data_IF_553432775600
#
_entry.id   IF_553432775600
#
_cell.length_a   1.000
_cell.length_b   1.000
_cell.length_c   1.000
_cell.angle_alpha   90.00
_cell.angle_beta   90.00
_cell.angle_gamma   90.00
#
_symmetry.space_group_name_H-M   'P 1'
#
loop_
_entity.id
_entity.type
_entity.pdbx_description
1 polymer ?
#
# COMPACT_ATOMS: atom_id res chain seq x y z
N UNK A 1 -35.50 -3.43 -13.35
CA UNK A 1 -36.45 -4.31 -13.51
C UNK A 1 -37.12 -5.52 -12.92
N UNK A 2 -35.70 -6.41 -12.94
CA UNK A 2 -35.19 -7.42 -12.36
C UNK A 2 -35.70 -7.30 -11.12
N UNK A 3 -34.66 -6.16 -10.19
CA UNK A 3 -35.35 -6.01 -8.75
C UNK A 3 -37.07 -5.76 -7.98
N UNK A 4 -37.26 -4.89 -9.28
CA UNK A 4 -38.76 -4.61 -9.26
C UNK A 4 -40.08 -5.98 -9.06
N UNK A 5 -39.51 -7.23 -9.94
CA UNK A 5 -39.78 -8.44 -9.66
C UNK A 5 -39.70 -9.06 -8.34
N UNK A 6 -38.56 -8.94 -8.16
CA UNK A 6 -38.09 -9.93 -6.66
C UNK A 6 -38.66 -8.59 -5.92
N UNK A 7 -38.30 -7.48 -4.96
CA UNK A 7 -38.48 -6.88 -4.72
C UNK A 7 -39.67 -5.18 -4.15
N UNK A 8 -40.58 -5.00 -5.27
CA UNK A 8 -41.52 -4.53 -5.09
C UNK A 8 -42.87 -4.56 -4.41
N UNK A 9 -42.70 -3.61 -3.59
CA UNK A 9 -43.60 -3.37 -2.55
C UNK A 9 -43.28 -4.10 -1.21
N UNK A 10 -42.71 -4.31 -1.41
CA UNK A 10 -41.82 -5.44 -0.19
C UNK A 10 -41.11 -4.66 1.00
N UNK A 11 -40.90 -3.29 0.23
CA UNK A 11 -39.54 -2.60 1.22
C UNK A 11 -40.42 -1.28 2.08
N UNK A 12 -40.74 -1.79 2.95
CA UNK A 12 -41.31 -0.98 4.25
C UNK A 12 -40.58 -0.71 5.66
N UNK A 13 -40.28 0.42 6.00
CA UNK A 13 -39.50 0.97 7.21
C UNK A 13 -41.09 1.46 8.29
N UNK A 14 -40.48 0.66 9.24
CA UNK A 14 -41.26 0.88 10.52
C UNK A 14 -40.63 1.85 11.62
N UNK A 15 -41.67 3.11 12.04
CA UNK A 15 -41.59 4.25 12.44
C UNK A 15 -41.19 3.90 14.14
N UNK A 16 -40.47 4.49 15.10
CA UNK A 16 -40.70 4.48 16.01
C UNK A 16 -42.08 4.87 16.74
N UNK A 17 -42.90 4.90 15.75
CA UNK A 17 -44.59 5.65 16.00
C UNK A 17 -45.58 4.03 15.83
N UNK A 18 -44.74 2.96 15.37
CA UNK A 18 -45.27 2.04 14.59
C UNK A 18 -45.87 2.36 13.09
N UNK A 19 -45.87 2.91 12.58
CA UNK A 19 -46.52 3.18 11.40
C UNK A 19 -45.47 3.02 10.82
N UNK A 20 -45.97 2.12 9.36
CA UNK A 20 -44.70 1.26 8.67
C UNK A 20 -45.25 2.16 6.58
N UNK A 21 -43.57 2.97 6.40
CA UNK A 21 -43.59 3.98 5.68
C UNK A 21 -43.23 3.25 4.63
N UNK A 22 -43.25 3.51 3.11
CA UNK A 22 -42.52 2.85 2.25
C UNK A 22 -41.33 3.63 2.52
N UNK A 23 -39.85 2.51 2.27
CA UNK A 23 -38.44 3.04 2.33
C UNK A 23 -38.21 4.07 1.03
N UNK A 24 -37.52 4.78 1.30
CA UNK A 24 -36.95 6.24 -0.01
C UNK A 24 -35.77 5.16 -1.11
N UNK A 25 -35.54 3.90 -0.69
CA UNK A 25 -34.53 3.30 -1.71
C UNK A 25 -35.30 1.87 -1.67
N UNK A 26 -36.70 1.97 -2.35
CA UNK A 26 -37.18 1.06 -2.51
C UNK A 26 -37.57 0.80 -4.43
N UNK A 27 -37.94 -0.51 -4.62
CA UNK A 27 -38.17 -1.33 -5.95
C UNK A 27 -39.94 -1.13 -6.55
N UNK A 28 -40.28 -0.14 -6.28
CA UNK A 28 -41.75 -0.22 -6.68
C UNK A 28 -42.29 0.33 -7.49
N UNK A 29 -41.28 1.72 -8.01
CA UNK A 29 -41.69 2.69 -9.30
C UNK A 29 -40.22 1.88 -10.15
N UNK A 30 -40.31 2.50 -11.19
CA UNK A 30 -39.30 2.17 -12.86
C UNK A 30 -38.40 2.93 -11.84
N UNK A 31 -38.34 4.58 -11.66
CA UNK A 31 -37.76 5.66 -11.37
C UNK A 31 -36.88 5.42 -10.47
N UNK A 32 -37.62 5.18 -9.05
CA UNK A 32 -37.01 4.52 -8.12
C UNK A 32 -36.13 3.24 -7.84
N UNK A 33 -36.49 2.04 -8.52
CA UNK A 33 -35.57 1.35 -8.66
C UNK A 33 -34.15 1.45 -10.15
N UNK A 34 -34.68 2.25 -10.48
CA UNK A 34 -32.90 3.06 -11.40
C UNK A 34 -32.35 3.68 -10.56
N UNK A 35 -33.07 4.90 -9.53
CA UNK A 35 -32.20 5.66 -8.78
C UNK A 35 -31.80 4.38 -7.84
N UNK A 36 -31.91 3.67 -7.19
CA UNK A 36 -31.88 2.39 -6.16
C UNK A 36 -30.95 1.49 -6.62
N UNK A 37 -30.91 0.91 -7.74
CA UNK A 37 -29.58 0.45 -8.53
C UNK A 37 -28.54 1.77 -9.41
N UNK A 38 -28.47 2.42 -8.93
CA UNK A 38 -27.64 4.00 -9.71
C UNK A 38 -26.96 3.97 -7.92
N UNK A 39 -27.80 4.12 -6.84
CA UNK A 39 -27.13 4.04 -5.69
C UNK A 39 -25.79 3.03 -5.71
N UNK A 40 -26.54 1.52 -5.70
CA UNK A 40 -25.79 0.43 -5.61
C UNK A 40 -24.75 0.74 -6.38
N UNK A 41 -24.34 0.82 -7.57
CA UNK A 41 -23.37 0.80 -8.44
C UNK A 41 -22.58 2.29 -7.76
N UNK A 42 -23.05 2.75 -7.26
CA UNK A 42 -21.87 4.01 -6.75
C UNK A 42 -21.29 3.62 -5.13
N UNK A 43 -21.78 2.48 -4.68
CA UNK A 43 -21.48 1.57 -3.52
C UNK A 43 -21.91 2.30 -2.28
N UNK A 44 -23.04 3.66 -2.39
CA UNK A 44 -23.34 3.89 -1.06
C UNK A 44 -24.40 3.66 -0.49
N UNK A 45 -24.53 3.32 0.63
CA UNK A 45 -25.24 2.84 1.16
C UNK A 45 -25.96 1.38 0.65
N UNK A 46 -25.44 0.63 0.20
CA UNK A 46 -26.19 -0.51 -0.32
C UNK A 46 -26.33 -1.71 0.12
N UNK A 47 -25.54 -1.52 1.65
CA UNK A 47 -25.65 -2.70 2.84
C UNK A 47 -27.01 -2.80 3.22
N UNK A 48 -27.80 -1.01 3.24
CA UNK A 48 -29.48 -1.11 3.67
C UNK A 48 -29.98 -1.55 3.22
N UNK A 49 -29.98 -1.06 1.55
CA UNK A 49 -30.87 -2.26 0.92
C UNK A 49 -30.64 -3.51 0.34
N UNK A 50 -29.42 -4.11 0.50
CA UNK A 50 -29.21 -5.63 0.70
C UNK A 50 -29.78 -6.20 2.22
N UNK A 51 -30.15 -5.39 3.35
CA UNK A 51 -30.57 -5.87 4.36
C UNK A 51 -32.10 -6.32 4.28
N UNK A 52 -32.57 -4.89 4.05
CA UNK A 52 -34.37 -5.06 3.30
C UNK A 52 -34.34 -5.93 2.45
N UNK A 53 -33.65 -6.33 1.25
CA UNK A 53 -34.05 -7.34 0.47
C UNK A 53 -33.76 -8.77 0.66
N UNK A 54 -32.83 -8.94 1.89
CA UNK A 54 -32.75 -10.17 2.51
C UNK A 54 -33.68 -10.40 3.58
N UNK A 55 -33.97 -9.68 4.24
CA UNK A 55 -35.20 -9.79 5.56
C UNK A 55 -36.88 -9.82 5.07
N UNK A 56 -36.95 -9.00 3.50
CA UNK A 56 -38.35 -9.43 2.64
C UNK A 56 -38.62 -10.17 2.24
N UNK A 57 -37.19 -10.97 1.42
CA UNK A 57 -37.50 -12.09 0.75
C UNK A 57 -36.97 -13.70 1.55
N UNK A 58 -35.45 -13.51 1.40
CA UNK A 58 -34.83 -14.33 2.13
C UNK A 58 -33.32 -14.35 1.81
N UNK A 59 -32.23 -14.85 2.58
CA UNK A 59 -31.19 -14.75 2.45
C UNK A 59 -30.41 -14.81 1.09
N UNK A 60 -30.98 -15.25 0.30
CA UNK A 60 -30.21 -15.73 -0.68
C UNK A 60 -30.49 -14.33 -1.95
N UNK A 61 -31.07 -13.36 -1.26
CA UNK A 61 -31.40 -12.59 -1.87
C UNK A 61 -30.05 -11.43 -2.37
N UNK A 62 -28.95 -11.71 -1.71
CA UNK A 62 -27.60 -11.44 -1.90
C UNK A 62 -27.15 -11.39 -2.78
N UNK A 63 -27.39 -12.71 -3.63
CA UNK A 63 -26.60 -13.05 -5.17
C UNK A 63 -27.21 -11.88 -5.71
N UNK A 64 -28.39 -11.85 -5.82
CA UNK A 64 -28.80 -10.36 -6.90
C UNK A 64 -27.78 -9.01 -6.78
N UNK A 65 -28.00 -8.54 -5.42
CA UNK A 65 -27.00 -7.38 -4.67
C UNK A 65 -25.35 -7.80 -5.54
N UNK A 66 -25.09 -8.88 -5.28
CA UNK A 66 -23.58 -9.84 -5.49
C UNK A 66 -23.70 -9.48 -7.25
N UNK A 67 -24.06 -9.63 -7.55
CA UNK A 67 -24.35 -9.98 -9.44
C UNK A 67 -24.11 -8.68 -9.91
N UNK A 68 -24.89 -7.83 -9.23
CA UNK A 68 -25.25 -6.37 -9.71
C UNK A 68 -24.23 -5.60 -9.81
N UNK A 69 -23.39 -5.78 -8.16
CA UNK A 69 -22.25 -4.81 -8.02
C UNK A 69 -21.28 -5.59 -9.20
N UNK A 70 -21.09 -6.76 -9.06
CA UNK A 70 -19.92 -7.32 -9.28
C UNK A 70 -19.39 -7.04 -10.94
N UNK A 71 -20.83 -7.19 -11.58
CA UNK A 71 -20.96 -7.21 -13.29
C UNK A 71 -21.16 -5.80 -12.99
N UNK A 72 -22.35 -4.63 -12.85
CA UNK A 72 -22.49 -3.63 -12.67
C UNK A 72 -20.72 -2.70 -12.68
N UNK A 73 -20.17 -2.39 -11.73
CA UNK A 73 -18.86 -1.79 -11.59
C UNK A 73 -17.70 -2.37 -12.36
N UNK A 74 -18.01 -3.70 -12.75
CA UNK A 74 -16.56 -4.26 -13.65
C UNK A 74 -17.05 -3.60 -14.91
N UNK A 75 -18.22 -3.24 -15.67
CA UNK A 75 -18.46 -2.63 -16.78
C UNK A 75 -18.42 -1.07 -17.00
N UNK A 76 -18.94 -0.46 -15.83
CA UNK A 76 -18.59 1.31 -15.52
C UNK A 76 -16.68 0.87 -15.48
N UNK A 77 -16.15 0.78 -14.58
CA UNK A 77 -14.32 0.83 -14.70
C UNK A 77 -14.38 -0.12 -16.12
N UNK A 78 -14.65 -0.28 -16.73
CA UNK A 78 -13.82 -0.47 -17.94
C UNK A 78 -14.20 0.14 -18.88
N UNK A 79 -15.45 0.76 -18.63
CA UNK A 79 -15.82 1.42 -19.90
C UNK A 79 -14.84 3.37 -19.10
N UNK A 80 -14.80 3.47 -18.14
CA UNK A 80 -13.81 4.35 -17.21
C UNK A 80 -12.46 4.18 -18.26
N UNK A 81 -12.00 3.10 -18.16
CA UNK A 81 -11.04 2.82 -18.33
C UNK A 81 -10.61 3.30 -20.04
N UNK A 82 -11.78 2.68 -21.19
CA UNK A 82 -11.44 3.00 -22.51
C UNK A 82 -11.42 4.63 -22.87
N UNK A 83 -12.16 5.10 -22.07
CA UNK A 83 -12.51 6.73 -22.20
C UNK A 83 -11.09 7.11 -21.87
N UNK A 84 -10.34 7.16 -21.17
CA UNK A 84 -9.05 7.70 -20.32
C UNK A 84 -8.10 7.45 -21.39
N UNK A 85 -8.22 5.73 -21.78
CA UNK A 85 -7.24 5.46 -22.35
C UNK A 85 -7.09 6.08 -23.85
N UNK A 86 -8.30 6.62 -24.21
CA UNK A 86 -8.75 7.10 -25.66
C UNK A 86 -7.97 8.64 -25.30
N UNK A 87 -8.38 8.98 -24.29
CA UNK A 87 -8.32 10.30 -24.29
C UNK A 87 -7.05 10.43 -24.11
N UNK A 88 -6.41 9.97 -23.32
CA UNK A 88 -4.45 9.70 -23.49
C UNK A 88 -3.91 9.38 -24.99
N UNK A 89 -4.59 9.19 -25.53
CA UNK A 89 -4.03 8.89 -27.28
C UNK A 89 -4.60 10.06 -27.81
N UNK A 90 -5.57 10.53 -27.57
CA UNK A 90 -5.90 11.88 -28.26
C UNK A 90 -4.82 12.96 -27.81
N UNK A 91 -4.61 12.84 -26.56
CA UNK A 91 -3.44 14.14 -26.03
C UNK A 91 -1.83 13.94 -27.12
N UNK A 92 -1.67 12.53 -26.89
CA UNK A 92 -0.44 12.51 -28.02
C UNK A 92 -0.24 12.75 -29.15
N UNK A 93 -1.53 12.76 -30.06
CA UNK A 93 -1.87 13.37 -31.39
C UNK A 93 -1.75 14.92 -31.45
N UNK A 94 -1.82 15.32 -30.40
CA UNK A 94 -2.02 16.73 -30.16
C UNK A 94 -0.40 17.48 -30.06
N UNK A 95 0.21 16.73 -29.51
CA UNK A 95 1.23 17.10 -28.41
C UNK A 95 2.22 17.75 -30.08
N UNK A 96 2.25 16.92 -31.19
CA UNK A 96 3.04 17.71 -32.22
C UNK A 96 3.02 19.17 -32.51
N UNK A 97 1.57 19.32 -32.27
CA UNK A 97 1.51 19.93 -33.36
C UNK A 97 1.45 22.15 -32.19
N UNK A 98 2.75 21.88 -31.19
CA UNK A 98 2.74 22.73 -30.46
C UNK A 98 4.06 23.69 -31.15
N UNK A 99 3.77 24.97 -31.70
CA UNK A 99 4.52 25.44 -32.11
C UNK A 99 6.06 25.90 -32.05
N UNK A 100 6.56 25.85 -33.07
CA UNK A 100 8.42 25.62 -33.20
C UNK A 100 9.20 27.27 -32.45
N UNK A 101 8.59 28.31 -32.51
CA UNK A 101 8.84 29.37 -31.09
C UNK A 101 9.48 28.73 -29.76
N UNK A 102 8.15 27.94 -29.44
CA UNK A 102 8.54 27.75 -28.00
C UNK A 102 10.02 26.74 -27.87
N UNK A 103 9.83 25.84 -28.81
CA UNK A 103 10.83 24.94 -29.04
C UNK A 103 12.31 25.43 -28.81
N UNK A 104 12.74 26.76 -29.92
CA UNK A 104 13.93 27.08 -30.12
C UNK A 104 14.65 27.87 -29.31
N UNK A 105 13.51 28.20 -28.32
CA UNK A 105 14.20 29.59 -27.53
C UNK A 105 14.45 29.32 -25.76
N UNK A 106 14.73 27.93 -25.45
CA UNK A 106 15.06 27.05 -24.16
C UNK A 106 16.19 27.19 -23.88
N UNK A 107 17.07 27.24 -24.50
CA UNK A 107 18.55 27.09 -23.94
C UNK A 107 19.40 28.53 -23.78
N UNK A 108 18.57 29.47 -23.70
CA UNK A 108 19.50 30.80 -23.59
C UNK A 108 19.25 31.05 -22.14
N UNK A 109 20.66 31.61 -21.23
CA UNK A 109 20.57 32.31 -20.57
C UNK A 109 20.39 34.04 -20.38
N UNK A 110 19.59 34.47 -20.67
CA UNK A 110 19.24 36.20 -20.02
C UNK A 110 20.61 37.12 -21.18
N UNK A 111 20.62 36.46 -22.74
CA UNK A 111 21.57 36.74 -23.77
C UNK A 111 23.09 37.99 -23.40
N UNK A 112 23.66 37.92 -22.20
CA UNK A 112 24.68 38.44 -22.39
C UNK A 112 25.91 37.73 -21.42
N UNK A 113 25.88 36.50 -20.40
CA UNK A 113 26.93 36.36 -19.78
C UNK A 113 27.68 35.10 -20.32
N UNK A 114 28.66 34.44 -20.30
CA UNK A 114 29.65 33.24 -20.84
C UNK A 114 29.58 32.05 -19.34
N UNK A 115 29.89 31.17 -20.03
CA UNK A 115 29.96 29.87 -18.84
C UNK A 115 31.32 29.92 -18.07
N UNK A 116 31.78 30.46 -18.07
CA UNK A 116 33.08 29.82 -17.61
C UNK A 116 33.66 30.65 -15.82
N UNK A 117 32.91 31.22 -14.76
CA UNK A 117 33.04 31.75 -14.04
C UNK A 117 33.70 30.75 -12.71
N UNK A 118 35.00 31.07 -12.05
CA UNK A 118 35.09 30.50 -10.82
C UNK A 118 34.29 29.78 -10.04
N UNK A 119 33.11 30.93 -9.28
CA UNK A 119 33.02 31.41 -8.64
C UNK A 119 31.71 30.23 -8.16
N UNK A 120 30.76 30.21 -10.13
CA UNK A 120 30.05 28.80 -10.00
C UNK A 120 30.86 27.59 -9.66
N UNK A 121 31.94 27.34 -9.96
CA UNK A 121 32.40 26.16 -9.99
C UNK A 121 32.92 25.68 -8.38
N UNK A 122 33.04 26.62 -7.69
CA UNK A 122 32.75 26.46 -5.96
C UNK A 122 31.29 25.91 -5.19
N UNK A 123 30.23 26.15 -5.91
CA UNK A 123 28.95 26.52 -5.52
C UNK A 123 28.80 24.75 -5.95
N UNK A 124 29.49 24.70 -7.15
CA UNK A 124 29.07 23.31 -7.85
C UNK A 124 29.64 22.23 -6.55
N UNK A 125 30.87 22.74 -6.57
CA UNK A 125 31.85 21.70 -5.67
C UNK A 125 31.40 20.99 -4.48
N UNK A 126 31.02 22.40 -3.57
CA UNK A 126 29.92 22.01 -1.95
C UNK A 126 28.73 21.30 -1.90
N UNK A 127 28.14 21.56 -2.94
CA UNK A 127 26.18 20.78 -3.47
C UNK A 127 26.35 19.56 -4.09
N UNK A 128 27.71 19.31 -5.19
CA UNK A 128 27.66 18.12 -5.51
C UNK A 128 28.38 16.96 -4.47
N UNK A 129 28.72 17.24 -3.27
CA UNK A 129 29.64 16.80 -1.98
C UNK A 129 28.33 15.72 -1.54
N UNK A 130 28.49 14.42 -1.57
CA UNK A 130 27.75 13.47 -1.42
C UNK A 130 27.50 13.25 -0.10
N UNK A 131 27.79 14.26 1.18
CA UNK A 131 27.62 14.35 2.36
C UNK A 131 26.54 15.22 2.78
N UNK A 132 26.22 16.50 2.02
CA UNK A 132 25.31 17.97 1.85
C UNK A 132 23.74 17.22 1.80
N UNK A 133 23.68 16.07 0.79
CA UNK A 133 22.44 15.94 0.75
C UNK A 133 22.37 14.85 2.30
N UNK A 134 22.83 13.91 2.91
CA UNK A 134 22.78 13.10 3.97
C UNK A 134 22.71 14.31 5.31
N UNK A 135 23.43 15.48 5.10
CA UNK A 135 23.08 16.86 6.65
C UNK A 135 21.97 17.12 6.50
N UNK A 136 21.28 17.70 4.77
CA UNK A 136 19.94 18.08 4.67
C UNK A 136 19.25 17.21 5.13
N UNK A 137 19.09 16.03 5.12
CA UNK A 137 18.37 14.79 5.07
C UNK A 137 17.92 14.55 6.90
N UNK A 138 18.91 14.74 7.30
CA UNK A 138 19.26 14.66 9.13
C UNK A 138 18.48 16.03 9.86
N UNK A 139 18.28 17.68 8.91
CA UNK A 139 17.83 18.29 9.64
C UNK A 139 16.29 18.38 9.47
N UNK A 140 16.38 17.45 8.57
CA UNK A 140 14.54 17.11 7.94
C UNK A 140 13.94 16.45 9.07
N UNK A 141 14.48 15.53 9.85
CA UNK A 141 14.20 14.17 10.11
C UNK A 141 14.38 14.64 11.55
N UNK A 142 15.26 15.70 11.68
CA UNK A 142 15.14 16.30 13.17
C UNK A 142 13.57 17.31 13.43
N UNK A 143 13.19 17.90 12.23
CA UNK A 143 12.33 19.02 12.19
C UNK A 143 10.89 17.92 12.46
N UNK A 144 11.02 16.58 11.60
CA UNK A 144 9.94 16.04 11.69
C UNK A 144 9.63 15.51 13.37
N UNK A 145 10.63 15.03 13.83
CA UNK A 145 10.37 14.76 15.37
C UNK A 145 9.62 15.86 16.29
N UNK A 146 10.48 17.20 15.85
CA UNK A 146 10.03 18.30 16.45
C UNK A 146 8.65 18.90 16.14
N UNK A 147 7.93 18.61 15.20
CA UNK A 147 5.92 18.45 14.76
C UNK A 147 5.21 17.73 15.29
N UNK A 148 6.06 16.32 15.38
CA UNK A 148 5.75 15.22 16.53
C UNK A 148 5.57 15.27 17.40
N UNK A 149 6.20 16.13 18.56
CA UNK A 149 6.21 16.39 19.61
C UNK A 149 5.46 17.55 20.24
N UNK A 150 4.88 18.37 19.11
CA UNK A 150 3.57 19.44 19.62
C UNK A 150 2.49 18.63 19.57
N UNK A 151 1.87 18.61 20.74
CA UNK A 151 0.48 18.37 21.21
C UNK A 151 0.12 19.42 21.89
N UNK A 152 -1.48 19.53 21.87
CA UNK A 152 -2.31 20.97 22.23
C UNK A 152 -2.29 21.19 23.55
N UNK A 153 -1.89 20.28 24.29
CA UNK A 153 -1.59 20.47 25.89
C UNK A 153 -0.16 21.06 26.52
N UNK A 154 0.55 21.31 25.45
CA UNK A 154 1.85 22.28 26.04
C UNK A 154 1.55 23.23 27.10
N UNK A 155 1.59 23.66 28.22
CA UNK A 155 1.56 24.77 29.06
C UNK A 155 2.74 25.93 28.11
N UNK A 156 2.19 27.28 27.87
CA UNK A 156 2.74 28.10 27.39
C UNK A 156 4.19 28.77 27.25
N UNK A 157 4.21 28.83 29.08
CA UNK A 157 5.78 28.75 29.60
C UNK A 157 6.31 28.15 29.96
N UNK A 158 6.15 26.62 29.25
CA UNK A 158 7.12 25.43 29.76
C UNK A 158 8.42 25.64 28.53
N UNK A 159 9.01 24.94 29.30
CA UNK A 159 10.49 24.92 29.09
C UNK A 159 10.88 23.78 27.17
N UNK A 160 9.85 23.20 27.03
CA UNK A 160 9.25 22.38 25.91
C UNK A 160 8.93 23.25 25.37
N UNK A 161 8.11 24.01 25.63
CA UNK A 161 6.94 25.27 24.55
C UNK A 161 8.21 25.92 23.92
N UNK A 162 9.10 26.36 24.74
CA UNK A 162 10.42 26.98 24.19
C UNK A 162 11.26 26.55 23.63
N UNK A 163 11.80 25.29 23.81
CA UNK A 163 12.64 24.28 23.34
C UNK A 163 12.11 23.72 22.00
N UNK A 164 10.88 24.01 21.40
CA UNK A 164 10.15 23.82 20.15
C UNK A 164 9.84 24.66 19.41
N UNK A 165 9.69 26.12 20.17
CA UNK A 165 10.24 27.65 19.73
C UNK A 165 11.41 27.64 19.00
N UNK A 166 11.96 27.50 19.75
CA UNK A 166 13.55 27.80 19.15
C UNK A 166 14.19 26.90 18.23
N UNK A 167 14.10 25.68 18.53
CA UNK A 167 13.95 24.89 16.89
C UNK A 167 13.59 25.21 15.93
N UNK A 168 12.23 25.44 16.29
CA UNK A 168 11.80 25.97 14.62
C UNK A 168 12.38 26.88 13.91
N UNK A 169 13.06 28.06 14.77
CA UNK A 169 14.02 28.81 14.19
C UNK A 169 14.92 28.50 13.56
N UNK A 170 15.63 27.79 14.38
CA UNK A 170 16.83 27.20 13.65
C UNK A 170 16.78 26.60 12.33
N UNK A 171 15.95 25.43 12.42
CA UNK A 171 15.47 24.76 10.89
C UNK A 171 15.53 25.31 10.06
N UNK A 172 14.24 26.56 10.44
CA UNK A 172 14.20 27.85 9.14
C UNK A 172 15.05 28.15 8.62
N UNK A 173 16.21 28.79 9.50
CA UNK A 173 17.73 29.81 8.66
C UNK A 173 18.19 28.80 7.93
N UNK A 174 18.66 27.29 8.83
CA UNK A 174 18.97 25.85 7.62
C UNK A 174 18.45 25.97 6.85
N UNK A 175 17.33 25.89 6.74
CA UNK A 175 16.69 25.74 5.40
C UNK A 175 16.34 26.79 3.80
N UNK A 176 16.35 28.40 4.86
CA UNK A 176 16.89 29.44 4.09
C UNK A 176 18.27 29.78 3.73
N UNK A 177 19.35 28.55 4.48
CA UNK A 177 20.69 29.02 4.11
C UNK A 177 21.32 28.16 3.04
N UNK A 178 20.18 27.16 2.96
CA UNK A 178 20.58 25.94 1.99
C UNK A 178 19.60 26.26 0.61
N UNK A 179 18.22 27.02 0.75
CA UNK A 179 18.08 27.86 -0.48
C UNK A 179 18.54 28.70 -0.87
N UNK A 180 19.19 29.53 -0.29
CA UNK A 180 20.49 30.53 -0.30
C UNK A 180 21.52 30.03 -1.47
N UNK A 181 22.30 29.15 -0.69
CA UNK A 181 22.77 28.23 -1.55
C UNK A 181 22.76 27.16 -2.63
N UNK A 182 21.53 27.15 -3.04
CA UNK A 182 21.00 26.31 -4.16
C UNK A 182 20.57 27.24 -5.39
N UNK A 183 20.24 28.64 -4.76
CA UNK A 183 19.61 29.91 -5.49
C UNK A 183 20.65 30.15 -6.13
N UNK A 184 21.98 30.39 -5.18
CA UNK A 184 23.56 31.24 -5.42
C UNK A 184 24.05 30.22 -6.18
N UNK A 185 23.89 29.05 -6.24
CA UNK A 185 24.40 27.83 -7.53
C UNK A 185 23.39 27.93 -8.69
N UNK A 186 22.16 28.84 -8.52
CA UNK A 186 21.32 28.88 -9.91
C UNK A 186 22.15 30.44 -10.47
N UNK A 187 22.50 31.15 -9.25
CA UNK A 187 22.89 32.85 -9.66
C UNK A 187 24.30 32.89 -10.48
N UNK A 188 25.08 31.39 -9.43
CA UNK A 188 26.88 31.59 -9.76
C UNK A 188 26.55 30.84 -11.37
N UNK A 189 25.43 30.06 -11.28
CA UNK A 189 25.61 29.68 -13.00
C UNK A 189 24.58 30.64 -14.11
N UNK A 190 24.67 31.78 -13.21
CA UNK A 190 23.68 33.07 -14.09
C UNK A 190 24.42 34.33 -13.57
N UNK A 191 25.34 35.32 -14.20
CA UNK A 191 25.43 36.64 -14.64
C UNK A 191 23.75 36.94 -14.93
N UNK A 192 22.62 36.75 -14.61
CA UNK A 192 21.92 38.33 -14.41
C UNK A 192 20.56 37.81 -13.40
N UNK A 193 20.09 38.76 -13.10
CA UNK A 193 19.54 38.31 -12.13
C UNK A 193 17.57 38.18 -12.00
N UNK A 194 16.54 37.65 -11.64
CA UNK A 194 15.52 37.60 -11.25
C UNK A 194 14.60 36.90 -12.01
N UNK A 195 14.46 35.85 -13.46
CA UNK A 195 13.65 35.64 -13.99
C UNK A 195 14.42 33.87 -14.58
N UNK A 196 15.81 33.85 -13.70
CA UNK A 196 16.35 32.62 -14.55
C UNK A 196 15.20 31.39 -13.21
N UNK A 197 14.49 31.58 -12.37
CA UNK A 197 13.55 31.51 -11.93
C UNK A 197 12.67 30.37 -12.65
N UNK A 198 11.99 31.26 -13.65
CA UNK A 198 10.81 30.25 -14.42
C UNK A 198 11.00 29.48 -15.58
N UNK A 199 12.02 29.47 -16.58
CA UNK A 199 11.96 29.10 -17.70
C UNK A 199 13.49 28.92 -18.65
N UNK A 200 13.88 27.72 -18.28
CA UNK A 200 15.06 27.73 -18.97
C UNK A 200 15.20 26.26 -18.99
N UNK A 201 16.44 25.22 -19.63
CA UNK A 201 16.10 24.09 -19.68
C UNK A 201 17.69 23.60 -18.56
N UNK A 202 18.13 24.67 -17.54
CA UNK A 202 18.45 23.74 -16.71
C UNK A 202 18.16 24.74 -15.47
N UNK A 203 16.86 25.43 -15.62
CA UNK A 203 16.38 26.00 -14.52
C UNK A 203 15.85 25.35 -13.28
N UNK A 204 16.22 26.40 -11.70
CA UNK A 204 15.41 25.60 -10.43
C UNK A 204 14.34 25.46 -10.52
N UNK A 205 13.24 26.29 -11.06
CA UNK A 205 11.80 25.64 -11.25
C UNK A 205 11.53 24.91 -12.68
N UNK A 206 12.58 24.66 -12.78
CA UNK A 206 11.29 23.32 -14.05
C UNK A 206 11.89 22.03 -12.92
N UNK A 207 12.60 21.82 -11.63
CA UNK A 207 12.58 20.81 -11.41
C UNK A 207 11.50 20.89 -10.41
N UNK A 208 10.13 20.05 -10.26
CA UNK A 208 9.01 20.08 -9.01
C UNK A 208 9.66 20.12 -8.19
N UNK A 209 10.41 19.44 -7.22
CA UNK A 209 11.29 19.62 -6.24
C UNK A 209 11.94 20.78 -5.61
N UNK A 210 12.68 21.37 -6.45
CA UNK A 210 13.45 22.89 -6.15
C UNK A 210 12.04 24.02 -6.22
N UNK A 211 10.85 24.00 -6.77
CA UNK A 211 10.01 24.93 -6.02
C UNK A 211 9.41 24.48 -5.32
N UNK A 212 8.92 22.72 -4.88
CA UNK A 212 8.23 22.53 -4.01
C UNK A 212 9.66 23.00 -2.30
N UNK A 213 10.44 23.00 -2.46
CA UNK A 213 11.38 23.26 -1.83
C UNK A 213 11.39 24.96 -1.35
N UNK A 214 11.17 25.88 -2.22
CA UNK A 214 11.14 26.92 -2.42
C UNK A 214 9.78 27.58 -1.93
N UNK A 215 8.73 26.83 -2.04
CA UNK A 215 7.32 27.21 -1.67
C UNK A 215 7.50 26.77 -0.18
N UNK A 216 8.30 25.80 0.14
CA UNK A 216 8.33 25.63 1.40
C UNK A 216 9.04 26.55 2.75
N UNK A 217 10.11 26.86 2.00
CA UNK A 217 10.43 28.33 2.97
C UNK A 217 9.92 29.37 2.83
N UNK A 218 9.73 29.88 1.84
CA UNK A 218 8.43 30.70 1.46
C UNK A 218 7.29 30.62 2.69
N UNK A 219 6.32 29.84 2.84
CA UNK A 219 5.69 29.21 3.61
C UNK A 219 5.94 29.64 5.35
N UNK A 220 7.33 29.24 5.48
CA UNK A 220 8.19 29.50 6.62
C UNK A 220 8.42 30.67 7.39
N UNK A 221 9.19 31.74 6.25
CA UNK A 221 9.31 32.88 6.29
C UNK A 221 7.67 33.88 6.50
N UNK A 222 6.98 33.24 6.20
CA UNK A 222 5.58 34.00 6.00
C UNK A 222 4.77 33.84 7.28
N UNK A 223 4.84 32.20 7.60
CA UNK A 223 4.80 31.89 9.48
C UNK A 223 5.26 32.98 10.32
N UNK A 224 6.71 33.00 10.29
CA UNK A 224 7.67 33.87 11.10
C UNK A 224 7.04 35.32 11.02
N UNK A 225 6.54 35.97 9.79
CA UNK A 225 6.46 37.33 9.68
C UNK A 225 4.62 37.39 10.65
N UNK A 226 3.78 36.64 10.17
CA UNK A 226 2.72 36.78 10.87
C UNK A 226 2.82 36.35 12.09
N UNK A 227 3.40 35.67 12.42
CA UNK A 227 3.71 35.24 14.03
C UNK A 227 4.62 36.31 14.76
N UNK A 228 4.96 37.32 13.99
CA UNK A 228 5.49 38.86 14.36
C UNK A 228 4.40 39.71 14.50
N UNK A 229 3.61 39.83 13.95
CA UNK A 229 2.66 40.59 13.62
C UNK A 229 1.01 40.52 14.02
N UNK A 230 0.90 39.39 14.42
CA UNK A 230 -0.55 38.81 15.07
C UNK A 230 -0.34 37.94 16.56
N UNK A 231 -0.97 38.67 17.15
CA UNK A 231 -1.13 38.22 18.50
C UNK A 231 -1.80 36.34 18.50
N UNK A 232 -2.66 36.57 17.29
CA UNK A 232 -2.95 34.87 17.03
C UNK A 232 -2.86 34.28 16.36
N UNK A 233 -2.84 32.79 16.81
CA UNK A 233 -1.89 31.83 15.99
C UNK A 233 -2.30 31.07 14.84
N UNK A 234 -1.84 31.19 13.66
CA UNK A 234 -2.39 30.61 12.35
C UNK A 234 -1.43 29.16 12.46
N UNK A 235 -1.88 28.35 13.23
CA UNK A 235 -1.06 26.44 13.32
C UNK A 235 -1.72 26.21 11.92
N UNK A 236 -2.67 26.46 10.89
CA UNK A 236 -2.92 25.65 9.51
C UNK A 236 -1.92 25.04 8.92
N UNK A 237 -0.49 26.09 8.36
CA UNK A 237 0.20 25.68 7.85
C UNK A 237 1.00 24.83 8.32
N UNK A 238 1.59 24.16 9.36
CA UNK A 238 2.12 23.49 9.87
C UNK A 238 2.19 22.06 8.82
N UNK A 239 1.29 21.23 8.36
CA UNK A 239 0.88 20.21 8.08
C UNK A 239 1.63 20.28 6.57
N UNK A 240 2.23 21.27 5.97
CA UNK A 240 2.89 21.10 4.78
C UNK A 240 4.58 21.21 5.30
N UNK A 241 4.77 21.39 6.44
CA UNK A 241 5.98 20.73 6.27
C UNK A 241 6.23 19.03 6.23
N UNK A 242 5.69 18.34 6.53
CA UNK A 242 5.64 16.65 6.16
C UNK A 242 6.32 16.59 4.71
N UNK A 243 5.61 17.57 3.17
CA UNK A 243 6.42 17.33 2.19
C UNK A 243 7.73 17.20 2.17
N UNK A 244 8.53 17.87 3.21
CA UNK A 244 10.22 17.27 3.48
C UNK A 244 10.99 16.05 3.33
N UNK A 245 9.73 15.08 3.52
CA UNK A 245 10.72 13.63 3.40
C UNK A 245 10.38 13.15 2.13
N UNK A 246 9.33 14.01 0.70
CA UNK A 246 9.94 13.68 -0.72
C UNK A 246 11.33 13.90 -0.90
N UNK A 247 12.81 14.52 0.00
CA UNK A 247 13.62 13.92 -1.09
C UNK A 247 14.45 13.19 -0.78
N UNK A 248 14.18 12.13 0.60
CA UNK A 248 14.92 10.90 0.11
C UNK A 248 14.81 10.02 -1.17
N UNK A 249 14.07 10.40 -1.89
CA UNK A 249 13.63 9.53 -3.20
C UNK A 249 14.85 9.34 -4.15
N UNK A 250 16.09 10.40 -3.56
CA UNK A 250 16.97 10.14 -4.96
C UNK A 250 17.42 8.73 -5.35
N UNK A 251 17.66 7.61 -4.65
CA UNK A 251 18.53 6.67 -4.64
C UNK A 251 18.34 5.51 -6.12
N UNK A 252 16.83 6.03 -6.64
CA UNK A 252 16.17 4.86 -7.72
C UNK A 252 16.97 4.71 -8.79
N UNK A 253 18.70 4.85 -9.02
CA UNK A 253 18.82 4.30 -10.23
C UNK A 253 19.86 3.09 -9.64
N UNK A 254 19.75 2.04 -10.37
CA UNK A 254 20.17 0.52 -10.55
C UNK A 254 20.34 -0.49 -9.39
N UNK A 255 19.43 -0.96 -10.43
CA UNK A 255 19.35 -3.05 -9.74
C UNK A 255 18.93 -3.41 -11.05
N UNK A 256 20.64 -4.12 -11.87
CA UNK A 256 20.90 -5.10 -12.33
C UNK A 256 21.16 -6.40 -11.75
N UNK A 257 20.38 -7.01 -12.06
CA UNK A 257 20.76 -8.95 -11.44
C UNK A 257 21.06 -9.68 -12.57
N UNK A 258 22.37 -10.40 -11.96
CA UNK A 258 22.60 -11.28 -13.32
C UNK A 258 22.21 -12.93 -13.37
N UNK A 259 22.03 -13.16 -14.41
CA UNK A 259 21.22 -14.66 -14.89
C UNK A 259 22.64 -16.05 -14.07
N UNK A 260 22.27 -16.84 -13.55
CA UNK A 260 23.02 -17.58 -13.13
C UNK A 260 22.91 -19.10 -13.62
N UNK A 261 23.58 -20.05 -14.33
CA UNK A 261 23.39 -21.76 -14.40
C UNK A 261 22.86 -22.42 -13.36
N UNK A 262 21.80 -23.57 -13.86
CA UNK A 262 21.21 -24.42 -13.01
C UNK A 262 21.77 -25.18 -11.87
N UNK A 263 21.80 -25.00 -10.80
CA UNK A 263 22.18 -25.92 -9.75
C UNK A 263 22.60 -27.33 -9.36
N UNK A 264 21.53 -28.14 -10.72
CA UNK A 264 21.11 -29.26 -10.22
C UNK A 264 21.97 -30.17 -10.70
N UNK A 265 23.21 -30.10 -11.21
CA UNK A 265 23.98 -31.27 -12.16
C UNK A 265 24.79 -32.09 -11.22
N UNK A 266 24.83 -31.62 -9.53
CA UNK A 266 26.07 -32.62 -9.14
C UNK A 266 25.10 -33.39 -8.23
N UNK A 267 24.21 -33.74 -7.86
CA UNK A 267 23.32 -34.45 -7.19
C UNK A 267 23.54 -35.95 -7.26
N UNK A 268 23.49 -36.87 -5.92
CA UNK A 268 23.56 -38.22 -5.84
C UNK A 268 22.29 -39.12 -6.71
N UNK A 269 22.33 -40.03 -7.14
CA UNK A 269 21.44 -40.81 -7.53
C UNK A 269 19.87 -40.79 -6.54
N UNK A 270 19.95 -40.88 -5.51
CA UNK A 270 19.08 -41.62 -4.21
C UNK A 270 18.51 -40.08 -4.30
N UNK A 271 18.91 -38.98 -3.73
CA UNK A 271 18.92 -37.65 -3.69
C UNK A 271 17.97 -36.95 -4.96
N UNK A 272 18.42 -37.38 -5.98
CA UNK A 272 18.15 -37.22 -7.99
C UNK A 272 16.37 -37.62 -7.91
N UNK A 273 16.10 -39.04 -7.19
CA UNK A 273 15.02 -39.44 -7.36
C UNK A 273 13.95 -39.11 -6.58
N UNK A 274 14.51 -38.58 -5.09
CA UNK A 274 13.58 -37.75 -4.30
C UNK A 274 13.79 -36.10 -5.19
N UNK A 275 14.19 -35.81 -5.45
CA UNK A 275 13.80 -33.74 -5.86
C UNK A 275 12.95 -34.60 -7.27
N UNK A 276 13.21 -35.90 -8.33
CA UNK A 276 12.07 -35.77 -9.19
C UNK A 276 10.98 -36.58 -9.03
N UNK A 277 10.78 -36.95 -7.54
CA UNK A 277 9.28 -36.82 -7.11
C UNK A 277 8.66 -35.69 -6.25
N UNK A 278 9.50 -34.61 -5.87
CA UNK A 278 9.26 -33.41 -5.31
C UNK A 278 8.74 -33.11 -6.23
N UNK A 279 9.50 -32.80 -7.47
CA UNK A 279 9.02 -32.20 -8.86
C UNK A 279 8.34 -32.20 -9.11
N UNK A 280 8.09 -33.58 -9.30
CA UNK A 280 6.55 -34.34 -9.90
C UNK A 280 5.60 -33.41 -9.52
N UNK A 281 4.29 -33.21 -10.91
CA UNK A 281 3.15 -32.82 -11.24
C UNK A 281 2.36 -33.74 -10.56
N UNK A 282 2.30 -34.69 -10.63
CA UNK A 282 1.64 -35.72 -9.11
C UNK A 282 1.09 -34.88 -7.95
N UNK A 283 2.87 -34.59 -7.16
CA UNK A 283 2.65 -34.59 -5.97
C UNK A 283 1.86 -33.69 -5.85
N UNK A 284 2.37 -32.22 -6.44
CA UNK A 284 1.80 -31.00 -6.20
C UNK A 284 0.44 -30.86 -6.94
N UNK A 285 -0.28 -31.74 -7.17
CA UNK A 285 -1.95 -31.99 -7.77
C UNK A 285 -2.32 -32.82 -6.30
N UNK A 286 -2.12 -33.79 -6.12
CA UNK A 286 -1.87 -34.33 -4.76
C UNK A 286 -2.23 -33.44 -3.72
N UNK A 287 -1.30 -32.65 -3.30
CA UNK A 287 -1.05 -31.79 -1.92
C UNK A 287 -2.39 -30.23 -2.49
N UNK A 288 -1.91 -30.08 -3.57
CA UNK A 288 -3.48 -29.43 -3.98
C UNK A 288 -4.78 -29.50 -3.39
N UNK A 289 -4.94 -31.10 -3.73
CA UNK A 289 -6.39 -31.32 -3.23
C UNK A 289 -6.49 -31.70 -2.14
N UNK A 290 -5.23 -32.29 -1.27
CA UNK A 290 -5.83 -32.16 0.04
C UNK A 290 -5.20 -30.84 0.90
N UNK A 291 -5.41 -29.91 0.21
CA UNK A 291 -5.93 -28.40 0.60
C UNK A 291 -6.88 -28.02 0.56
N UNK A 292 -7.56 -27.91 -0.65
CA UNK A 292 -8.60 -28.18 -1.04
C UNK A 292 -9.95 -28.51 -0.37
N UNK A 293 -9.43 -30.00 0.07
CA UNK A 293 -10.60 -30.67 1.24
C UNK A 293 -10.44 -30.18 2.67
N UNK A 294 -8.91 -29.34 2.76
CA UNK A 294 -8.60 -28.91 4.18
C UNK A 294 -9.30 -27.54 3.98
N UNK A 295 -9.57 -26.89 3.19
CA UNK A 295 -10.30 -25.37 2.78
C UNK A 295 -12.05 -25.46 3.16
N UNK A 296 -12.55 -27.04 3.02
CA UNK A 296 -13.81 -27.50 2.76
C UNK A 296 -13.98 -27.61 4.32
N UNK A 297 -13.46 -28.79 4.63
CA UNK A 297 -13.27 -28.86 6.77
C UNK A 297 -13.44 -27.70 7.44
N UNK A 298 -12.60 -26.97 6.77
CA UNK A 298 -12.49 -24.89 7.40
C UNK A 298 -13.94 -24.10 7.78
N UNK A 299 -14.40 -24.49 6.12
CA UNK A 299 -15.70 -23.88 6.28
C UNK A 299 -17.01 -24.31 6.56
N UNK A 300 -16.61 -25.92 7.27
CA UNK A 300 -17.56 -26.48 7.68
C UNK A 300 -18.13 -25.97 9.22
N UNK A 301 -16.86 -25.88 9.80
CA UNK A 301 -16.98 -25.24 11.63
C UNK A 301 -18.27 -23.94 11.43
N UNK A 302 -19.43 -24.10 12.63
CA UNK A 302 -20.30 -23.83 12.60
C UNK A 302 -21.13 -23.22 13.80
N UNK A 303 -21.25 -22.28 14.70
CA UNK A 303 -21.84 -21.76 15.99
C UNK A 303 -22.70 -23.15 15.95
N UNK A 304 -22.88 -23.86 17.07
CA UNK A 304 -23.78 -24.75 18.01
C UNK A 304 -23.53 -25.69 17.32
N UNK A 305 -22.24 -26.75 17.30
CA UNK A 305 -22.03 -27.67 16.18
C UNK A 305 -22.35 -29.28 17.38
N UNK A 306 -22.29 -30.22 16.08
CA UNK A 306 -22.58 -31.09 17.12
C UNK A 306 -21.26 -31.64 17.04
N UNK A 307 -21.36 -32.36 18.99
CA UNK A 307 -19.84 -32.83 19.20
C UNK A 307 -18.81 -33.72 18.12
N UNK A 308 -19.68 -34.56 17.74
CA UNK A 308 -19.54 -35.60 16.35
C UNK A 308 -18.53 -35.07 15.45
N UNK A 309 -19.15 -33.60 15.01
CA UNK A 309 -18.73 -32.87 14.39
C UNK A 309 -17.31 -32.06 14.32
N UNK A 310 -17.54 -31.73 15.34
CA UNK A 310 -16.46 -31.48 16.02
C UNK A 310 -14.82 -32.54 16.33
N UNK A 311 -15.16 -33.85 16.70
CA UNK A 311 -14.21 -34.57 16.80
C UNK A 311 -13.71 -34.80 15.31
N UNK A 312 -14.51 -35.10 14.55
CA UNK A 312 -14.20 -35.37 13.33
C UNK A 312 -13.66 -34.62 12.54
N UNK A 313 -13.97 -33.03 12.59
CA UNK A 313 -12.81 -32.47 12.06
C UNK A 313 -11.24 -32.08 13.17
N UNK A 314 -11.52 -32.49 14.47
CA UNK A 314 -10.15 -32.13 14.96
C UNK A 314 -9.55 -33.67 14.25
N UNK A 315 -9.60 -34.66 14.46
CA UNK A 315 -8.97 -35.76 13.42
C UNK A 315 -8.60 -35.53 12.08
N UNK A 316 -9.47 -35.10 10.91
CA UNK A 316 -9.28 -34.21 10.03
C UNK A 316 -7.72 -33.92 9.96
N UNK A 317 -8.17 -32.26 10.66
CA UNK A 317 -6.55 -31.45 11.22
C UNK A 317 -5.35 -32.16 11.34
N UNK A 318 -5.69 -33.24 11.82
CA UNK A 318 -4.43 -34.04 12.67
C UNK A 318 -3.71 -34.94 11.26
N UNK A 319 -5.02 -35.41 10.55
CA UNK A 319 -4.54 -36.03 8.97
C UNK A 319 -3.62 -35.30 8.52
N UNK A 320 -4.35 -34.15 8.28
CA UNK A 320 -3.68 -32.72 7.13
C UNK A 320 -2.63 -32.06 7.10
N UNK A 321 -2.40 -32.05 8.59
CA UNK A 321 -0.85 -31.78 9.40
C UNK A 321 0.07 -32.98 9.40
N UNK A 322 -0.42 -33.97 9.46
CA UNK A 322 0.79 -34.68 9.13
C UNK A 322 0.97 -35.28 7.76
N UNK A 323 0.10 -35.28 6.61
CA UNK A 323 0.48 -34.69 5.36
C UNK A 323 1.34 -33.61 4.62
N UNK A 324 1.43 -32.60 5.24
CA UNK A 324 2.06 -31.75 5.16
C UNK A 324 3.38 -31.53 5.51
N UNK A 325 3.71 -32.30 7.06
CA UNK A 325 5.27 -32.30 7.88
C UNK A 325 5.60 -33.35 6.99
N UNK A 326 5.19 -34.58 6.20
CA UNK A 326 5.95 -35.18 5.41
C UNK A 326 6.81 -34.55 4.09
N UNK A 327 5.27 -33.81 3.48
CA UNK A 327 5.89 -33.08 1.94
C UNK A 327 6.95 -31.92 2.57
N UNK A 328 7.03 -31.29 3.57
CA UNK A 328 8.07 -30.52 4.12
C UNK A 328 9.16 -31.34 4.41
N UNK A 329 9.18 -32.36 5.25
CA UNK A 329 10.54 -33.21 5.26
C UNK A 329 11.02 -33.76 4.09
N UNK A 330 10.33 -34.30 2.79
CA UNK A 330 10.36 -34.14 1.38
C UNK A 330 11.56 -33.42 0.97
N UNK A 331 10.67 -32.47 0.69
CA UNK A 331 11.49 -31.29 0.43
C UNK A 331 12.75 -30.93 0.61
N UNK A 332 12.98 -30.65 2.01
CA UNK A 332 13.76 -30.79 3.10
C UNK A 332 15.27 -31.35 2.53
N UNK A 333 14.67 -32.82 2.67
CA UNK A 333 16.27 -33.69 1.88
C UNK A 333 15.78 -33.36 0.29
N UNK A 334 15.10 -33.19 -0.02
CA UNK A 334 15.25 -32.96 -1.89
C UNK A 334 16.48 -31.58 -1.95
N UNK A 335 16.01 -30.84 -1.63
CA UNK A 335 16.61 -29.52 -1.72
C UNK A 335 17.86 -29.19 -0.83
N UNK A 336 18.13 -29.42 0.10
CA UNK A 336 19.06 -29.56 1.26
C UNK A 336 18.67 -28.64 1.99
N UNK A 337 19.70 -28.40 3.04
CA UNK A 337 19.25 -27.36 3.93
C UNK A 337 19.20 -26.25 3.32
N UNK A 338 20.51 -25.53 3.20
CA UNK A 338 20.51 -24.08 2.21
C UNK A 338 19.69 -23.44 1.17
N UNK A 339 19.14 -24.64 0.47
CA UNK A 339 18.59 -24.19 -0.86
C UNK A 339 17.26 -24.13 -0.32
N UNK A 340 16.93 -24.87 0.50
CA UNK A 340 15.23 -24.71 1.01
C UNK A 340 14.88 -23.24 1.43
N UNK A 341 15.99 -22.60 2.96
CA UNK A 341 15.85 -22.01 3.24
C UNK A 341 16.04 -20.54 2.51
N UNK A 342 16.69 -20.77 1.40
CA UNK A 342 16.59 -19.55 -0.06
C UNK A 342 14.96 -19.21 -0.43
N UNK A 343 14.34 -20.05 -1.36
CA UNK A 343 13.60 -20.25 -1.56
C UNK A 343 11.96 -19.46 -0.80
N UNK A 344 11.45 -18.47 -1.01
CA UNK A 344 10.61 -18.09 0.07
C UNK A 344 9.28 -18.92 -0.17
N UNK A 345 8.75 -19.77 -0.84
CA UNK A 345 7.80 -20.64 -0.96
C UNK A 345 7.92 -21.88 0.20
N UNK A 346 9.13 -22.08 -0.26
CA UNK A 346 9.97 -23.13 1.37
C UNK A 346 10.00 -22.81 2.62
N UNK A 347 10.03 -21.75 2.69
CA UNK A 347 9.82 -21.32 3.69
C UNK A 347 8.57 -20.68 4.26
N UNK A 348 7.62 -20.42 3.34
CA UNK A 348 6.46 -20.32 3.44
C UNK A 348 5.82 -21.86 3.82
N UNK A 349 6.37 -22.56 3.29
CA UNK A 349 5.76 -24.23 3.61
C UNK A 349 5.99 -24.70 4.93
N UNK A 350 7.16 -24.09 5.50
CA UNK A 350 7.98 -24.58 6.54
C UNK A 350 6.86 -23.92 7.73
N UNK A 351 6.90 -22.67 7.74
CA UNK A 351 6.00 -21.50 8.88
C UNK A 351 5.17 -22.22 8.93
N UNK A 352 4.12 -22.46 7.86
CA UNK A 352 2.72 -22.86 7.81
C UNK A 352 2.70 -24.41 8.65
N UNK A 353 3.73 -25.36 8.36
CA UNK A 353 3.88 -26.08 9.31
C UNK A 353 3.90 -26.51 10.60
N UNK A 354 5.29 -25.56 10.74
CA UNK A 354 5.46 -24.98 12.35
C UNK A 354 3.91 -24.71 13.21
N UNK A 355 3.42 -23.75 12.52
CA UNK A 355 2.40 -23.10 13.20
C UNK A 355 1.16 -23.97 13.60
N UNK A 356 0.93 -25.05 12.35
CA UNK A 356 -0.06 -26.01 12.34
C UNK A 356 0.79 -26.95 13.42
N UNK A 357 1.83 -27.47 14.08
CA UNK A 357 2.17 -28.16 14.83
C UNK A 357 1.93 -27.41 16.14
N UNK A 358 2.35 -26.20 16.37
CA UNK A 358 2.42 -25.30 17.56
C UNK A 358 0.63 -25.46 18.09
N UNK A 359 -0.21 -25.24 16.61
CA UNK A 359 -1.25 -24.67 17.16
C UNK A 359 -2.07 -26.03 17.96
N UNK A 360 -1.84 -27.39 17.67
CA UNK A 360 -2.50 -28.58 17.48
C UNK A 360 -1.78 -29.03 19.28
N UNK A 361 -0.29 -28.42 19.50
CA UNK A 361 0.54 -28.84 20.96
C UNK A 361 -0.28 -28.09 22.05
N UNK A 362 -0.50 -26.50 21.41
CA UNK A 362 -1.45 -26.07 22.64
C UNK A 362 -2.36 -26.28 22.85
N UNK A 363 -3.40 -26.64 22.24
CA UNK A 363 -4.59 -27.08 22.55
C UNK A 363 -4.51 -28.53 22.98
N UNK A 364 -3.78 -29.40 23.14
CA UNK A 364 -3.37 -30.34 23.71
C UNK A 364 -3.20 -30.29 25.44
N UNK A 365 -2.05 -29.38 24.90
CA UNK A 365 -1.67 -28.64 26.83
C UNK A 365 -2.71 -28.19 27.64
N UNK A 366 -3.82 -27.04 26.57
CA UNK A 366 -4.95 -26.69 27.46
C UNK A 366 -5.71 -28.10 27.91
N UNK A 367 -6.38 -29.04 27.17
CA UNK A 367 -7.02 -29.99 27.85
C UNK A 367 -6.43 -30.74 28.69
N UNK A 368 -5.11 -30.86 28.84
CA UNK A 368 -4.38 -31.65 30.11
C UNK A 368 -4.35 -30.38 31.05
N UNK A 369 -4.94 -29.31 30.77
CA UNK A 369 -4.77 -28.78 32.29
C UNK A 369 -3.13 -28.29 33.18
N UNK A 370 -2.33 -28.78 31.96
CA UNK A 370 -0.48 -28.34 32.81
C UNK A 370 -0.44 -27.06 33.13
N UNK A 371 -0.78 -26.30 31.97
CA UNK A 371 -0.15 -24.56 32.13
C UNK A 371 -1.56 -23.71 32.14
N UNK A 372 -2.11 -22.85 32.76
CA UNK A 372 -2.74 -21.97 32.81
C UNK A 372 -2.33 -20.69 31.28
N UNK A 373 -2.77 -21.29 30.08
CA UNK A 373 -2.56 -20.38 28.64
C UNK A 373 -3.69 -19.59 28.75
N UNK A 374 -3.49 -17.78 28.69
CA UNK A 374 -4.23 -17.19 27.89
C UNK A 374 -5.10 -17.76 26.78
N UNK A 375 -6.60 -17.90 27.26
CA UNK A 375 -6.95 -17.77 26.31
C UNK A 375 -7.09 -16.99 24.30
N UNK A 376 -6.65 -16.25 24.72
CA UNK A 376 -6.14 -14.96 23.26
C UNK A 376 -5.78 -15.61 22.71
N UNK A 377 -4.27 -16.43 23.17
CA UNK A 377 -3.47 -16.88 22.36
C UNK A 377 -4.07 -18.22 21.71
N UNK A 378 -5.08 -18.71 22.30
CA UNK A 378 -5.68 -20.36 21.68
C UNK A 378 -6.01 -19.82 20.66
N UNK A 379 -6.89 -18.77 20.89
CA UNK A 379 -8.04 -18.12 19.34
C UNK A 379 -7.30 -17.38 18.56
N UNK A 380 -5.97 -16.71 18.76
CA UNK A 380 -5.25 -16.59 17.80
C UNK A 380 -4.33 -17.50 17.02
N UNK A 381 -4.64 -18.91 17.37
CA UNK A 381 -3.95 -19.71 16.85
C UNK A 381 -4.88 -20.84 15.99
N UNK A 382 -5.69 -20.43 16.67
CA UNK A 382 -7.04 -20.82 15.78
C UNK A 382 -7.03 -20.41 14.32
N UNK A 383 -7.41 -18.70 14.47
CA UNK A 383 -7.28 -18.29 13.19
C UNK A 383 -6.04 -18.37 12.00
N UNK A 384 -4.85 -18.91 13.09
CA UNK A 384 -3.65 -18.85 11.99
C UNK A 384 -3.73 -20.34 11.13
N UNK A 385 -4.51 -20.79 11.38
CA UNK A 385 -4.89 -22.12 10.11
C UNK A 385 -5.06 -21.62 9.22
N UNK A 386 -5.75 -20.55 9.22
CA UNK A 386 -6.32 -19.78 7.14
C UNK A 386 -4.92 -19.55 7.11
N UNK A 387 -3.94 -19.80 7.47
CA UNK A 387 -2.43 -19.53 6.70
C UNK A 387 -2.06 -20.47 5.81
N UNK A 388 -2.90 -21.81 6.15
CA UNK A 388 -2.60 -23.01 5.26
C UNK A 388 -3.13 -22.73 4.30
N UNK A 389 -4.44 -22.36 3.18
CA UNK A 389 -5.14 -21.63 2.39
C UNK A 389 -3.96 -21.18 1.62
N UNK A 390 -3.02 -20.25 2.10
CA UNK A 390 -1.80 -19.09 1.30
C UNK A 390 -0.79 -20.29 0.17
N UNK A 391 -0.84 -21.73 0.88
CA UNK A 391 -0.25 -22.70 0.05
C UNK A 391 -0.88 -22.55 -1.50
N UNK A 392 -2.32 -22.60 -1.42
CA UNK A 392 -3.05 -22.65 -3.06
C UNK A 392 -2.34 -21.32 -3.79
N UNK A 393 -1.53 -20.33 -3.31
CA UNK A 393 -1.01 -19.43 -4.58
C UNK A 393 0.04 -19.94 -4.49
N UNK A 394 1.15 -21.04 -4.51
CA UNK A 394 1.98 -22.09 -5.34
C UNK A 394 1.49 -22.23 -6.46
N UNK A 395 0.00 -22.36 -6.63
CA UNK A 395 -0.44 -23.55 -8.04
C UNK A 395 -0.82 -22.67 -9.20
N UNK A 396 -1.63 -21.19 -8.38
CA UNK A 396 -1.92 -20.58 -9.47
C UNK A 396 -0.64 -19.00 -9.69
N UNK A 397 0.13 -19.71 -11.03
CA UNK A 397 0.92 -19.44 -11.64
C UNK A 397 0.84 -17.89 -12.09
N UNK A 398 -0.57 -17.76 -12.71
CA UNK A 398 -0.92 -16.47 -12.67
C UNK A 398 -1.40 -15.45 -11.72
N UNK A 399 -1.83 -15.77 -10.37
CA UNK A 399 -1.60 -15.29 -9.35
C UNK A 399 -0.13 -14.84 -8.81
N UNK A 400 0.90 -15.37 -8.58
CA UNK A 400 1.96 -15.45 -8.76
C UNK A 400 2.64 -14.59 -9.53
N UNK A 401 2.37 -14.18 -10.79
CA UNK A 401 2.87 -12.97 -11.61
C UNK A 401 2.17 -11.64 -11.27
N UNK A 402 1.12 -12.18 -10.91
CA UNK A 402 0.44 -10.39 -10.44
C UNK A 402 0.68 -10.47 -8.92
N UNK A 403 1.42 -11.10 -7.88
CA UNK A 403 2.01 -10.87 -6.86
C UNK A 403 2.95 -10.47 -7.01
N UNK A 404 4.07 -10.64 -7.90
CA UNK A 404 5.25 -10.37 -7.88
C UNK A 404 5.15 -9.37 -8.76
N UNK A 405 4.67 -9.07 -9.90
CA UNK A 405 4.37 -7.23 -10.37
C UNK A 405 3.52 -6.35 -9.14
N UNK A 406 3.10 -6.76 -8.15
CA UNK A 406 2.87 -5.95 -7.01
C UNK A 406 3.42 -6.12 -6.00
N UNK A 407 4.81 -6.73 -5.68
CA UNK A 407 5.83 -7.33 -4.74
C UNK A 407 6.71 -6.48 -4.96
N UNK A 408 6.90 -6.18 -6.67
CA UNK A 408 7.76 -5.32 -7.35
C UNK A 408 7.08 -3.89 -7.54
N UNK A 409 6.05 -3.26 -7.32
CA UNK A 409 5.48 -2.09 -7.48
C UNK A 409 5.17 -1.85 -5.88
N UNK A 410 5.42 -2.58 -5.23
CA UNK A 410 5.38 -2.37 -3.42
C UNK A 410 6.94 -1.25 -3.18
N UNK A 411 7.58 -1.22 -2.95
CA UNK A 411 8.88 -0.49 -3.48
C UNK A 411 8.69 0.68 -4.03
N UNK A 412 7.63 0.96 -4.58
CA UNK A 412 7.50 2.36 -5.43
C UNK A 412 5.96 2.61 -4.47
N UNK A 413 4.80 1.54 -4.09
CA UNK A 413 3.59 2.55 -3.07
C UNK A 413 4.34 2.24 -2.02
N UNK A 414 5.50 1.74 -1.62
CA UNK A 414 5.95 1.81 -0.08
C UNK A 414 6.42 3.28 0.52
N UNK A 415 6.96 4.18 -0.59
CA UNK A 415 7.58 5.33 -0.97
C UNK A 415 6.98 6.36 0.26
N UNK A 416 5.30 6.53 -0.78
CA UNK A 416 5.09 7.36 0.89
C UNK A 416 4.57 7.06 2.07
N UNK A 417 4.40 5.65 2.33
CA UNK A 417 4.24 5.20 3.58
C UNK A 417 5.32 5.02 4.42
N UNK A 418 6.77 4.98 3.85
CA UNK A 418 7.78 5.19 4.31
C UNK A 418 8.40 6.53 4.49
N UNK A 419 7.54 6.98 3.92
CA UNK A 419 7.51 8.49 4.35
C UNK A 419 6.64 9.21 5.28
N UNK A 420 6.17 8.35 6.00
CA UNK A 420 5.43 8.23 7.46
C UNK A 420 5.74 7.71 8.74
N UNK A 421 7.00 6.85 8.49
CA UNK A 421 7.68 6.00 9.74
C UNK A 421 9.14 6.23 10.10
N UNK A 422 9.96 6.40 9.19
CA UNK A 422 11.37 7.14 9.30
C UNK A 422 11.43 8.90 8.78
#
# INVERSE_FOLDING_TARGET
>A
ILGMHLFGCKFSLKTDTGDTIPDRKNFDSLLWAIVTVFQILTQEDWNVVLYNGMASTSSWAALYFVALMTFGNYVLFNLLVAILSCCSRLQKVLEPHKPECCRSREPWALYLFSPQNRFRISCQKIIAHKMFDHVVLVFIFLNCITIALERPDIDPGSTERVFLSVSNYIFTAIFVAEMMVKVHRVLGDLGVVALGLISGEHAYLQSSWNILDGVLVLVSLVDIIVAMASAGGAKILGILRVLRLLRTLRPLRVISQAQRRPYYADYSPTRRSIHTLCTSHYLDLFITFIIGVNVITMSMEHYNQPKALDEALKYCNYVFTIVFVVEAVLKLVAFGFRRFFKDRWNQLDLAIVLLSIMGITLEEIEMNAALPINPTIIRIMRVLRIARVLKLLKMATGMRALLDTVVQALPQVRRPLRGLAW
#
